data_IF_186473479414
#
_entry.id   IF_186473479414
#
_cell.length_a   1.000
_cell.length_b   1.000
_cell.length_c   1.000
_cell.angle_alpha   90.00
_cell.angle_beta   90.00
_cell.angle_gamma   90.00
#
_symmetry.space_group_name_H-M   'P 1'
#
loop_
_entity.id
_entity.type
_entity.pdbx_description
1 polymer ?
#
# COMPACT_ATOMS: atom_id res chain seq x y z
N UNK A 1 -13.39 -72.19 -13.21
CA UNK A 1 -13.97 -70.77 -13.62
C UNK A 1 -14.51 -69.92 -12.28
N UNK A 2 -13.28 -69.29 -11.86
CA UNK A 2 -13.65 -68.11 -10.75
C UNK A 2 -13.93 -66.57 -11.29
N UNK A 3 -14.80 -65.87 -10.77
CA UNK A 3 -15.26 -64.51 -11.49
C UNK A 3 -14.87 -63.78 -10.32
N UNK A 4 -13.66 -62.77 -10.18
CA UNK A 4 -13.02 -62.05 -8.94
C UNK A 4 -13.47 -60.61 -9.52
N UNK A 5 -14.77 -60.40 -8.42
CA UNK A 5 -15.27 -58.78 -8.67
C UNK A 5 -13.79 -57.93 -7.64
N UNK A 6 -14.05 -56.97 -8.75
CA UNK A 6 -12.87 -55.88 -8.20
C UNK A 6 -13.99 -54.87 -7.64
N UNK A 7 -13.60 -54.66 -5.83
CA UNK A 7 -14.48 -53.34 -5.61
C UNK A 7 -13.45 -52.26 -5.62
N UNK A 8 -13.94 -51.19 -6.67
CA UNK A 8 -13.38 -49.93 -6.44
C UNK A 8 -13.86 -49.20 -5.44
N UNK A 9 -12.94 -48.68 -3.83
CA UNK A 9 -13.50 -47.80 -3.47
C UNK A 9 -12.70 -46.43 -3.22
N UNK A 10 -14.16 -45.44 -3.97
CA UNK A 10 -13.99 -43.91 -4.59
C UNK A 10 -13.91 -43.70 -2.83
N UNK A 11 -12.45 -43.14 -2.44
CA UNK A 11 -12.27 -42.08 -1.16
C UNK A 11 -12.63 -40.81 -2.05
N UNK A 12 -13.87 -40.99 -1.64
CA UNK A 12 -14.37 -39.19 -1.69
C UNK A 12 -13.51 -38.49 -0.96
N UNK A 13 -12.80 -37.28 -0.82
CA UNK A 13 -11.90 -36.31 -0.05
C UNK A 13 -12.97 -35.08 0.40
N UNK A 14 -13.36 -35.90 1.17
CA UNK A 14 -14.30 -34.10 1.45
C UNK A 14 -13.37 -32.69 1.80
N UNK A 15 -13.46 -32.42 0.93
CA UNK A 15 -13.03 -30.88 1.02
C UNK A 15 -14.15 -30.00 2.00
N UNK A 16 -13.92 -30.26 2.92
CA UNK A 16 -13.84 -29.49 4.17
C UNK A 16 -14.28 -27.58 3.94
N UNK A 17 -14.62 -26.73 2.61
CA UNK A 17 -14.66 -25.71 2.66
C UNK A 17 -15.43 -25.09 3.64
N UNK A 18 -14.70 -24.05 4.61
CA UNK A 18 -15.49 -23.41 5.68
C UNK A 18 -16.37 -22.90 4.94
N UNK A 19 -18.07 -22.42 5.54
CA UNK A 19 -18.92 -21.75 4.28
C UNK A 19 -18.24 -20.38 4.35
N UNK A 20 -18.66 -19.65 3.52
CA UNK A 20 -18.14 -18.23 2.89
C UNK A 20 -18.50 -17.24 4.32
N UNK A 21 -19.48 -16.99 5.17
CA UNK A 21 -19.57 -16.09 5.93
C UNK A 21 -19.01 -16.62 7.14
N UNK A 22 -18.36 -17.36 7.12
CA UNK A 22 -17.41 -17.84 8.83
C UNK A 22 -16.05 -17.70 8.21
N UNK A 23 -15.48 -17.72 7.02
CA UNK A 23 -14.46 -17.63 6.78
C UNK A 23 -14.23 -15.70 6.37
N UNK A 24 -15.50 -14.75 6.32
CA UNK A 24 -15.65 -13.24 6.29
C UNK A 24 -15.70 -12.88 7.67
N UNK A 25 -16.17 -13.64 8.56
CA UNK A 25 -16.15 -13.24 10.02
C UNK A 25 -14.41 -13.74 10.37
N UNK A 26 -14.30 -14.54 10.10
CA UNK A 26 -12.70 -14.69 10.74
C UNK A 26 -11.55 -14.05 10.02
N UNK A 27 -11.48 -13.19 8.62
CA UNK A 27 -10.84 -12.32 8.13
C UNK A 27 -10.90 -10.66 8.99
N UNK A 28 -12.34 -10.65 9.21
CA UNK A 28 -12.53 -9.78 10.57
C UNK A 28 -12.31 -9.62 11.64
N UNK A 29 -12.21 -10.90 12.03
CA UNK A 29 -11.56 -10.75 13.45
C UNK A 29 -9.99 -10.63 13.15
N UNK A 30 -9.49 -10.93 12.81
CA UNK A 30 -7.85 -11.14 12.42
C UNK A 30 -7.78 -9.25 12.20
N UNK A 31 -7.83 -8.99 11.69
CA UNK A 31 -8.02 -7.39 11.16
C UNK A 31 -7.99 -6.48 12.39
N UNK A 32 -9.21 -6.88 13.24
CA UNK A 32 -9.24 -6.30 14.37
C UNK A 32 -8.34 -6.14 15.45
N UNK A 33 -7.67 -7.59 15.54
CA UNK A 33 -6.62 -7.74 16.55
C UNK A 33 -5.35 -7.35 16.02
N UNK A 34 -5.34 -6.98 14.34
CA UNK A 34 -4.42 -6.49 14.02
C UNK A 34 -3.97 -4.67 14.44
N UNK A 35 -5.13 -4.36 13.96
CA UNK A 35 -5.99 -2.62 14.14
C UNK A 35 -5.77 -2.52 15.92
N UNK A 36 -5.92 -3.26 16.79
CA UNK A 36 -5.81 -3.13 17.38
C UNK A 36 -4.53 -3.01 18.61
N UNK A 37 -3.66 -4.29 17.90
CA UNK A 37 -2.19 -4.38 18.29
C UNK A 37 -1.47 -2.97 18.06
N UNK A 38 -1.71 -2.49 16.63
CA UNK A 38 -1.18 -1.23 16.71
C UNK A 38 -2.02 0.23 17.04
N UNK A 39 -2.68 0.14 17.43
CA UNK A 39 -3.31 1.18 18.63
C UNK A 39 -2.18 0.88 20.17
N UNK A 40 -2.80 -0.22 20.58
CA UNK A 40 -2.36 -0.35 22.06
C UNK A 40 -0.56 -0.75 22.15
N UNK A 41 0.40 -0.53 20.32
CA UNK A 41 1.74 -0.74 20.45
C UNK A 41 2.16 0.70 19.78
N UNK A 42 1.46 2.24 19.64
CA UNK A 42 1.59 2.81 19.07
C UNK A 42 3.11 3.58 19.41
N UNK A 43 3.82 4.09 18.31
CA UNK A 43 5.44 4.40 19.02
C UNK A 43 6.24 3.63 19.39
N UNK A 44 6.04 2.45 19.92
CA UNK A 44 6.97 1.22 20.94
C UNK A 44 7.85 0.59 19.85
N UNK A 45 7.66 0.27 18.67
CA UNK A 45 8.29 -0.49 17.69
C UNK A 45 8.24 -0.29 16.81
N UNK A 46 8.88 1.33 16.59
CA UNK A 46 9.30 2.02 15.41
C UNK A 46 11.09 1.88 15.46
N UNK A 47 11.38 1.24 13.98
CA UNK A 47 12.54 0.39 14.55
C UNK A 47 13.88 2.35 14.32
N UNK A 48 13.38 3.54 14.34
CA UNK A 48 14.23 4.81 14.45
C UNK A 48 13.65 5.19 15.46
N UNK A 49 14.43 5.91 16.17
CA UNK A 49 13.69 6.80 17.50
C UNK A 49 12.89 8.39 17.13
N UNK A 50 13.72 8.71 16.01
CA UNK A 50 12.96 10.06 15.49
C UNK A 50 12.04 9.53 14.83
N UNK A 51 11.53 8.59 14.28
CA UNK A 51 10.72 8.80 13.66
C UNK A 51 9.02 8.65 14.14
N UNK A 52 9.03 8.38 15.69
CA UNK A 52 7.58 8.64 16.35
C UNK A 52 6.98 9.79 15.98
N UNK A 53 6.92 10.81 15.39
CA UNK A 53 5.94 11.72 15.37
C UNK A 53 4.78 11.71 15.05
N UNK A 54 3.86 12.03 15.04
CA UNK A 54 2.31 11.69 14.34
C UNK A 54 2.15 12.24 12.95
N UNK A 55 3.55 12.87 12.57
CA UNK A 55 3.03 13.57 11.40
C UNK A 55 4.42 12.67 10.30
N UNK A 56 4.55 11.44 11.17
CA UNK A 56 5.78 10.51 10.16
C UNK A 56 4.99 10.12 8.99
N UNK A 57 5.37 9.96 7.88
CA UNK A 57 4.90 9.30 6.55
C UNK A 57 4.68 7.52 6.83
N UNK A 58 5.51 7.03 7.88
CA UNK A 58 5.14 5.53 8.03
C UNK A 58 3.75 5.66 9.06
N UNK A 59 3.29 6.83 10.02
CA UNK A 59 2.15 6.69 10.17
C UNK A 59 1.11 6.96 9.80
N UNK A 60 1.03 8.14 8.60
CA UNK A 60 0.83 8.29 7.73
C UNK A 60 -0.30 7.18 6.79
N UNK A 61 0.42 6.30 6.36
CA UNK A 61 0.33 4.71 5.88
C UNK A 61 -0.52 3.96 6.83
N UNK A 62 -0.20 4.02 8.09
CA UNK A 62 -1.20 3.11 8.78
C UNK A 62 -2.56 3.92 9.52
N UNK A 63 -2.88 4.91 9.82
CA UNK A 63 -3.92 6.24 9.83
C UNK A 63 -4.99 5.84 8.17
N UNK A 64 -4.42 5.83 7.15
CA UNK A 64 -4.95 5.42 5.90
C UNK A 64 -5.20 4.13 5.67
N UNK A 65 -4.99 2.98 6.45
CA UNK A 65 -5.45 1.53 6.46
C UNK A 65 -6.31 1.35 7.84
N UNK A 66 -5.74 2.17 8.83
CA UNK A 66 -7.14 2.65 10.05
C UNK A 66 -8.41 2.92 9.29
N UNK A 67 -8.42 3.92 8.51
CA UNK A 67 -9.73 4.47 8.12
C UNK A 67 -10.07 3.89 7.09
N UNK A 68 -9.57 3.16 6.19
CA UNK A 68 -10.00 2.26 4.85
C UNK A 68 -10.86 0.97 5.65
N UNK A 69 -10.19 0.76 7.07
CA UNK A 69 -11.09 -0.66 7.45
C UNK A 69 -12.36 -0.26 8.43
N UNK A 70 -11.90 1.12 8.67
CA UNK A 70 -12.98 1.05 9.35
C UNK A 70 -14.48 1.73 9.02
N UNK A 71 -13.82 2.44 7.47
CA UNK A 71 -15.09 2.18 6.58
C UNK A 71 -15.95 0.75 6.15
N UNK A 72 -15.40 -0.38 5.75
CA UNK A 72 -16.04 -1.53 5.49
C UNK A 72 -15.96 -1.92 6.86
N UNK A 73 -15.57 -2.33 7.65
CA UNK A 73 -16.27 -3.55 8.94
C UNK A 73 -16.79 -2.69 9.86
N UNK A 74 -17.02 -1.24 9.43
CA UNK A 74 -17.49 -0.24 11.30
C UNK A 74 -16.49 -0.31 12.37
N UNK A 75 -15.34 -1.10 12.25
CA UNK A 75 -14.47 -1.25 13.48
C UNK A 75 -14.11 0.22 13.98
N UNK A 76 -15.01 1.05 15.11
CA UNK A 76 -14.61 2.43 15.41
C UNK A 76 -13.15 2.79 16.10
N UNK A 77 -12.60 1.67 16.97
CA UNK A 77 -11.77 2.42 17.57
C UNK A 77 -10.21 2.62 16.36
N UNK A 78 -10.39 2.42 15.33
CA UNK A 78 -9.34 2.51 13.93
C UNK A 78 -9.70 4.32 14.17
N UNK A 79 -11.01 4.84 13.67
CA UNK A 79 -11.10 6.00 13.56
C UNK A 79 -11.06 7.14 14.71
N UNK A 80 -11.58 6.43 16.49
CA UNK A 80 -11.36 7.47 17.15
C UNK A 80 -9.69 7.38 17.22
N UNK A 81 -8.67 6.33 17.24
CA UNK A 81 -7.39 6.72 17.29
C UNK A 81 -7.24 7.58 16.29
N UNK A 82 -7.45 7.87 14.66
CA UNK A 82 -6.56 9.03 14.09
C UNK A 82 -7.06 10.18 14.29
N UNK A 83 -8.31 10.40 14.70
CA UNK A 83 -9.04 11.56 15.31
C UNK A 83 -8.55 12.29 16.63
N UNK A 84 -8.33 11.20 17.57
CA UNK A 84 -7.31 11.54 18.41
C UNK A 84 -5.92 12.09 18.27
N UNK A 85 -5.27 11.51 17.65
CA UNK A 85 -4.33 11.84 16.81
C UNK A 85 -4.14 13.09 15.92
N UNK A 86 -4.95 13.43 15.29
CA UNK A 86 -5.31 14.66 14.52
C UNK A 86 -5.49 15.95 14.96
N UNK A 87 -6.53 15.66 16.35
CA UNK A 87 -6.85 16.57 17.41
C UNK A 87 -5.44 17.10 18.11
N UNK A 88 -4.96 16.41 18.91
CA UNK A 88 -3.46 16.72 19.81
C UNK A 88 -2.77 17.02 18.96
N UNK A 89 -2.21 16.80 17.69
CA UNK A 89 -1.25 17.69 16.76
C UNK A 89 -1.71 18.65 16.09
N UNK A 90 -3.28 19.09 15.81
CA UNK A 90 -3.61 19.97 15.13
C UNK A 90 -3.53 20.10 13.79
N UNK A 91 -3.76 18.90 13.14
CA UNK A 91 -3.75 18.18 11.87
C UNK A 91 -2.78 18.70 11.03
N UNK A 92 -0.95 18.82 11.87
CA UNK A 92 0.14 19.17 10.98
C UNK A 92 0.43 18.69 10.19
N UNK A 93 1.35 18.90 9.02
CA UNK A 93 1.97 18.08 8.28
C UNK A 93 3.48 17.91 8.71
N UNK A 94 4.41 17.17 8.35
CA UNK A 94 5.72 17.14 8.32
C UNK A 94 6.20 18.81 7.86
N UNK A 95 7.88 18.60 8.10
CA UNK A 95 8.25 20.31 8.45
C UNK A 95 8.70 20.30 6.95
N UNK A 96 9.36 19.16 6.04
CA UNK A 96 9.80 19.45 4.94
C UNK A 96 8.68 20.05 3.86
N UNK A 97 8.91 21.62 3.43
CA UNK A 97 8.12 21.96 2.72
C UNK A 97 7.32 20.86 1.26
N UNK A 98 8.62 20.36 0.59
CA UNK A 98 8.63 20.26 -0.66
C UNK A 98 8.27 18.47 -0.39
N UNK A 99 8.61 17.86 0.52
CA UNK A 99 8.85 16.41 0.70
C UNK A 99 7.85 15.78 0.75
N UNK A 100 7.70 14.89 -0.20
CA UNK A 100 6.38 13.94 0.00
C UNK A 100 6.01 13.42 0.64
N UNK A 101 6.69 12.64 1.81
CA UNK A 101 6.48 12.03 2.73
C UNK A 101 6.14 12.82 4.03
N UNK A 102 6.12 14.11 3.92
CA UNK A 102 5.64 15.02 4.84
C UNK A 102 4.48 15.55 4.56
N UNK A 103 3.80 15.40 3.39
CA UNK A 103 2.65 15.45 3.27
C UNK A 103 1.29 14.27 3.29
N UNK A 104 2.24 13.15 3.45
CA UNK A 104 1.46 11.77 3.77
C UNK A 104 0.29 11.60 4.69
N UNK A 105 0.57 12.39 5.90
CA UNK A 105 -0.57 12.35 6.78
C UNK A 105 -1.83 12.97 6.50
N UNK A 106 -1.91 14.18 5.56
CA UNK A 106 -2.45 14.40 4.96
C UNK A 106 -3.93 13.35 4.33
N UNK A 107 -3.50 12.59 3.16
CA UNK A 107 -4.41 11.62 3.26
C UNK A 107 -5.80 11.01 4.62
N UNK A 108 -5.18 10.40 5.84
CA UNK A 108 -6.13 10.74 6.61
C UNK A 108 -6.91 11.64 6.58
N UNK A 109 -6.20 13.06 7.14
CA UNK A 109 -6.91 14.40 7.42
C UNK A 109 -8.17 14.64 6.39
N UNK A 110 -8.07 14.52 5.26
CA UNK A 110 -8.78 14.60 4.07
C UNK A 110 -10.21 13.69 4.11
N UNK A 111 -9.80 12.43 4.24
CA UNK A 111 -10.56 10.97 4.70
C UNK A 111 -11.71 12.02 5.78
N UNK A 112 -11.09 12.15 6.80
CA UNK A 112 -11.55 12.40 8.32
C UNK A 112 -12.69 13.90 7.61
N UNK A 113 -11.90 14.80 6.84
CA UNK A 113 -12.72 16.16 6.29
C UNK A 113 -13.94 15.71 5.36
N UNK A 114 -13.80 14.47 4.83
CA UNK A 114 -15.06 14.32 3.82
C UNK A 114 -16.01 13.76 4.75
N UNK A 115 -15.75 13.29 5.85
CA UNK A 115 -16.64 12.92 6.87
C UNK A 115 -17.25 14.12 7.49
N UNK A 116 -16.56 14.44 8.35
CA UNK A 116 -16.80 15.11 9.49
C UNK A 116 -16.92 17.07 9.30
N UNK A 117 -16.49 16.99 7.69
CA UNK A 117 -16.43 18.91 7.67
C UNK A 117 -16.44 19.89 8.38
N UNK A 118 -14.94 19.66 9.18
CA UNK A 118 -14.45 20.48 9.90
C UNK A 118 -13.15 21.08 9.25
N UNK A 119 -13.23 22.36 9.23
CA UNK A 119 -12.16 23.01 8.47
C UNK A 119 -10.63 22.75 8.87
N UNK A 120 -10.63 22.51 10.50
CA UNK A 120 -9.50 22.07 11.20
C UNK A 120 -8.38 20.99 10.16
N UNK A 121 -9.16 20.47 9.87
CA UNK A 121 -8.37 18.93 9.00
C UNK A 121 -8.47 19.37 7.54
N UNK A 122 -8.89 20.21 7.07
CA UNK A 122 -8.76 20.56 5.83
C UNK A 122 -7.63 21.73 5.56
N UNK A 123 -7.48 22.68 6.45
CA UNK A 123 -6.56 24.06 6.51
C UNK A 123 -4.93 23.66 6.62
N UNK A 124 -4.52 22.88 7.03
CA UNK A 124 -3.06 22.53 6.72
C UNK A 124 -2.50 21.68 5.75
N UNK A 125 -3.44 20.88 5.36
CA UNK A 125 -3.03 19.93 4.06
C UNK A 125 -3.25 20.97 2.69
N UNK A 126 -4.18 22.09 2.95
CA UNK A 126 -4.42 22.41 1.82
C UNK A 126 -3.20 23.58 1.74
N UNK A 127 -3.20 24.56 2.72
CA UNK A 127 -2.04 25.61 2.94
C UNK A 127 -0.86 25.26 2.16
N UNK A 128 -0.26 24.10 2.65
CA UNK A 128 0.51 23.38 1.53
C UNK A 128 1.14 22.69 0.71
N UNK A 129 -0.19 22.46 -0.18
CA UNK A 129 -0.32 22.16 -1.11
C UNK A 129 -0.91 23.64 -2.26
N UNK A 130 -1.06 24.15 -1.60
CA UNK A 130 -1.53 25.92 -2.23
C UNK A 130 0.12 26.62 -2.82
N UNK A 131 0.95 26.28 -1.19
CA UNK A 131 1.97 26.56 -1.24
C UNK A 131 2.98 26.26 -2.08
N UNK A 132 3.07 24.90 -2.57
CA UNK A 132 3.51 23.87 -3.14
C UNK A 132 3.41 24.35 -4.58
N UNK A 133 2.04 23.98 -5.19
CA UNK A 133 1.38 25.17 -6.39
C UNK A 133 1.51 26.32 -6.73
N UNK A 134 2.26 27.55 -5.98
CA UNK A 134 2.19 28.27 -5.88
C UNK A 134 3.98 28.50 -6.43
N UNK A 135 4.81 27.58 -6.25
CA UNK A 135 6.08 28.20 -5.67
C UNK A 135 6.64 26.47 -6.09
N UNK A 136 6.67 26.11 -7.29
CA UNK A 136 7.27 24.34 -7.60
C UNK A 136 8.54 24.47 -7.24
N UNK A 137 9.09 23.38 -6.76
CA UNK A 137 10.61 23.05 -6.63
C UNK A 137 11.17 23.04 -8.09
N UNK A 138 11.97 23.58 -8.30
CA UNK A 138 12.96 24.22 -9.22
C UNK A 138 14.22 23.10 -9.38
N UNK A 139 14.20 21.68 -8.87
CA UNK A 139 14.99 20.69 -9.64
C UNK A 139 14.89 19.76 -10.58
N UNK A 140 15.67 19.17 -10.85
CA UNK A 140 16.08 18.12 -11.71
C UNK A 140 15.11 16.74 -11.04
N UNK A 141 14.28 15.89 -12.17
CA UNK A 141 13.64 15.26 -11.13
C UNK A 141 14.59 13.78 -11.11
N UNK A 142 15.66 13.64 -10.16
CA UNK A 142 16.49 13.18 -9.95
C UNK A 142 16.95 12.96 -8.37
N UNK A 143 16.82 11.82 -7.88
CA UNK A 143 16.96 11.97 -6.19
C UNK A 143 18.87 12.58 -5.95
N UNK A 144 19.60 12.28 -6.99
CA UNK A 144 20.98 12.96 -6.45
C UNK A 144 20.99 14.23 -6.70
N UNK A 145 20.15 15.01 -7.46
CA UNK A 145 20.35 15.91 -7.80
C UNK A 145 20.06 17.13 -6.70
N UNK A 146 21.15 18.49 -6.33
CA UNK A 146 20.47 19.04 -5.25
C UNK A 146 19.22 19.63 -5.17
N UNK A 147 18.65 19.16 -4.09
CA UNK A 147 17.77 19.02 -3.50
C UNK A 147 16.30 17.96 -4.53
N UNK A 148 17.16 16.61 -4.74
CA UNK A 148 16.33 16.14 -5.40
C UNK A 148 15.07 15.10 -5.06
N UNK A 149 14.51 15.40 -3.67
CA UNK A 149 13.94 15.32 -2.87
C UNK A 149 12.91 15.96 -2.89
N UNK A 150 12.95 17.30 -3.88
CA UNK A 150 12.12 18.32 -3.25
C UNK A 150 10.78 17.96 -4.70
N UNK A 151 11.43 16.75 -5.53
CA UNK A 151 10.58 16.65 -6.09
C UNK A 151 10.09 14.82 -6.11
N UNK A 152 9.15 14.30 -6.75
CA UNK A 152 8.71 12.81 -6.87
C UNK A 152 9.86 11.94 -7.30
N UNK A 153 10.81 12.45 -7.11
CA UNK A 153 11.99 11.17 -7.44
C UNK A 153 12.81 10.10 -7.32
N UNK A 154 11.54 9.51 -6.11
CA UNK A 154 11.79 7.97 -5.65
C UNK A 154 10.57 7.32 -5.72
N UNK A 155 10.20 6.05 -5.83
CA UNK A 155 9.07 5.58 -6.21
C UNK A 155 8.03 5.32 -5.00
N UNK A 156 8.52 5.61 -4.06
CA UNK A 156 7.79 5.46 -2.71
C UNK A 156 6.73 6.66 -2.58
N UNK A 157 7.53 7.49 -2.93
CA UNK A 157 6.67 9.26 -3.15
C UNK A 157 5.32 9.05 -3.80
N UNK A 158 5.17 8.40 -4.50
CA UNK A 158 3.59 8.24 -5.55
C UNK A 158 2.43 7.60 -4.74
N UNK A 159 3.04 6.86 -3.52
CA UNK A 159 1.71 6.81 -2.34
C UNK A 159 1.48 7.88 -1.48
N UNK A 160 3.06 8.75 -1.32
CA UNK A 160 3.10 10.16 0.08
C UNK A 160 2.19 11.15 -0.20
N UNK A 161 2.40 11.41 -1.46
CA UNK A 161 1.69 12.62 -1.96
C UNK A 161 0.98 13.06 -2.88
N UNK A 162 0.56 12.05 -3.99
CA UNK A 162 -0.59 11.65 -4.88
C UNK A 162 -2.07 11.94 -4.62
N UNK A 163 -2.18 10.58 -3.68
CA UNK A 163 -3.29 10.70 -3.06
C UNK A 163 -3.85 11.60 -2.20
N UNK A 164 -3.49 12.76 -1.86
CA UNK A 164 -3.69 13.98 -1.34
C UNK A 164 -3.92 15.21 -2.26
N UNK A 165 -3.50 15.00 -3.22
CA UNK A 165 -3.62 15.93 -4.36
C UNK A 165 -4.60 15.69 -5.07
N UNK A 166 -4.63 14.44 -5.21
CA UNK A 166 -6.10 13.67 -5.96
C UNK A 166 -7.62 13.90 -4.49
N UNK A 167 -7.14 13.70 -3.31
CA UNK A 167 -8.81 14.47 -2.29
C UNK A 167 -9.10 15.79 -2.61
N UNK A 168 -7.77 16.25 -2.18
CA UNK A 168 -7.56 18.15 -2.71
C UNK A 168 -8.87 18.71 -3.37
N UNK A 169 -8.17 18.00 -4.92
CA UNK A 169 -9.34 18.07 -6.14
C UNK A 169 -10.19 18.01 -5.96
N UNK A 170 -10.79 16.69 -5.43
CA UNK A 170 -12.60 16.27 -5.21
C UNK A 170 -13.04 17.30 -4.06
N UNK A 171 -12.53 17.58 -2.46
CA UNK A 171 -12.99 17.87 -1.55
C UNK A 171 -13.30 19.08 -2.18
N UNK A 172 -12.02 20.05 -2.64
CA UNK A 172 -12.26 21.36 -3.10
C UNK A 172 -12.90 21.93 -4.29
N UNK A 173 -13.11 20.99 -5.04
CA UNK A 173 -13.69 21.34 -6.84
C UNK A 173 -12.48 22.31 -7.67
N UNK A 174 -11.13 22.34 -6.98
CA UNK A 174 -10.01 22.75 -7.66
C UNK A 174 -9.33 21.90 -8.54
N UNK A 175 -9.44 22.15 -10.00
CA UNK A 175 -8.42 20.79 -10.80
C UNK A 175 -7.07 21.33 -10.66
N UNK A 176 -6.62 22.41 -10.66
CA UNK A 176 -4.96 22.91 -10.01
C UNK A 176 -4.27 21.19 -9.08
N UNK A 177 -4.66 21.12 -8.61
CA UNK A 177 -4.12 20.06 -7.71
C UNK A 177 -4.22 18.72 -8.51
N UNK A 178 -4.75 18.22 -9.21
CA UNK A 178 -5.28 17.38 -10.13
C UNK A 178 -4.39 17.37 -10.75
N UNK A 179 -3.46 18.37 -11.89
CA UNK A 179 -3.03 18.92 -13.15
C UNK A 179 -1.62 19.11 -12.18
N UNK A 180 -1.34 19.28 -10.98
CA UNK A 180 0.07 19.54 -10.75
C UNK A 180 0.37 17.94 -9.97
N UNK A 181 -0.50 17.16 -9.46
CA UNK A 181 -0.41 15.33 -9.48
C UNK A 181 0.30 15.19 -10.37
N UNK A 182 -0.67 15.31 -11.79
CA UNK A 182 -0.51 14.49 -12.74
C UNK A 182 1.01 14.80 -14.31
N UNK A 183 1.18 15.86 -13.54
CA UNK A 183 2.49 16.35 -14.26
C UNK A 183 3.24 16.21 -13.16
N UNK A 184 4.03 15.67 -11.74
CA UNK A 184 4.83 15.36 -10.85
C UNK A 184 4.83 13.74 -11.30
N UNK A 185 3.91 13.19 -11.16
CA UNK A 185 3.19 11.76 -10.91
C UNK A 185 4.17 10.91 -12.76
N UNK A 186 3.77 11.48 -13.18
CA UNK A 186 3.82 11.35 -14.80
C UNK A 186 5.60 11.30 -15.07
N UNK A 187 6.03 12.26 -14.31
CA UNK A 187 7.41 13.11 -14.43
C UNK A 187 8.26 11.98 -13.87
N UNK A 188 7.73 11.25 -12.89
CA UNK A 188 8.50 9.96 -11.94
C UNK A 188 8.50 8.90 -12.53
N UNK A 189 7.09 8.56 -13.15
CA UNK A 189 7.11 7.16 -13.82
C UNK A 189 7.64 6.91 -15.29
N UNK A 190 7.84 8.53 -16.09
CA UNK A 190 8.80 8.28 -17.17
C UNK A 190 9.98 7.71 -16.79
N UNK A 191 10.78 8.60 -15.46
CA UNK A 191 12.24 8.36 -15.11
C UNK A 191 12.67 6.54 -14.34
N UNK A 192 11.46 6.00 -13.53
CA UNK A 192 11.57 5.28 -12.43
C UNK A 192 10.38 4.29 -13.04
N UNK A 193 10.09 4.00 -13.82
CA UNK A 193 9.11 2.88 -14.89
C UNK A 193 9.91 2.02 -15.49
N UNK A 194 10.28 0.80 -15.44
CA UNK A 194 10.46 -0.16 -16.51
C UNK A 194 9.50 -0.66 -17.17
N UNK A 195 9.10 -0.29 -18.91
CA UNK A 195 8.36 -1.41 -19.12
C UNK A 195 8.24 -2.58 -19.35
N UNK A 196 9.68 -2.86 -19.37
CA UNK A 196 9.37 -4.30 -19.62
C UNK A 196 9.69 -5.32 -18.89
N UNK A 197 9.92 -5.36 -17.68
CA UNK A 197 9.14 -5.48 -16.08
C UNK A 197 7.99 -5.18 -15.72
N UNK A 198 7.32 -4.45 -15.43
CA UNK A 198 6.32 -3.57 -15.58
C UNK A 198 6.31 -3.35 -13.94
N UNK A 199 7.49 -3.01 -13.43
CA UNK A 199 7.90 -2.58 -12.16
C UNK A 199 8.94 -0.76 -12.07
N UNK A 200 8.25 -0.27 -11.11
CA UNK A 200 9.29 0.88 -10.86
C UNK A 200 10.81 0.48 -10.02
N UNK A 201 11.85 0.65 -10.60
CA UNK A 201 13.41 1.17 -9.41
C UNK A 201 13.01 1.80 -8.46
N UNK A 202 13.36 1.89 -7.06
CA UNK A 202 13.32 2.48 -6.44
C UNK A 202 13.70 4.36 -6.38
N UNK A 203 14.66 4.35 -6.95
CA UNK A 203 14.89 5.33 -7.24
C UNK A 203 16.16 5.74 -8.47
N UNK A 204 16.84 6.83 -9.38
CA UNK A 204 17.79 6.83 -10.33
C UNK A 204 19.46 5.84 -9.61
N UNK A 205 19.08 5.91 -8.37
CA UNK A 205 20.63 5.16 -7.89
C UNK A 205 20.38 3.61 -8.17
N UNK A 206 19.54 3.12 -8.73
CA UNK A 206 19.66 1.55 -8.81
C UNK A 206 19.52 1.23 -10.37
N UNK A 207 19.06 1.79 -11.11
CA UNK A 207 19.99 1.92 -12.51
C UNK A 207 21.06 1.46 -12.84
N UNK A 208 20.90 -0.10 -13.74
CA UNK A 208 22.13 -0.59 -13.86
C UNK A 208 22.64 -1.22 -12.60
N UNK A 209 22.03 -1.48 -11.48
CA UNK A 209 22.40 -2.15 -10.40
C UNK A 209 21.52 -4.11 -10.43
N UNK A 210 22.35 -5.17 -9.56
CA UNK A 210 22.13 -6.27 -10.34
C UNK A 210 22.10 -6.98 -9.16
N UNK A 211 21.02 -8.16 -8.66
CA UNK A 211 20.79 -8.82 -7.47
C UNK A 211 21.93 -9.71 -7.89
N UNK A 212 22.12 -10.61 -7.12
CA UNK A 212 22.94 -11.65 -6.63
C UNK A 212 23.03 -12.88 -7.89
N UNK A 213 21.53 -13.07 -8.24
CA UNK A 213 21.15 -13.61 -9.38
C UNK A 213 21.36 -13.22 -11.03
N UNK A 214 22.11 -11.62 -10.64
CA UNK A 214 21.86 -11.20 -12.43
C UNK A 214 20.51 -10.24 -12.31
N UNK A 215 19.68 -10.61 -12.03
CA UNK A 215 18.52 -9.57 -12.07
C UNK A 215 18.37 -8.28 -11.87
N UNK A 216 17.56 -7.53 -12.17
CA UNK A 216 17.48 -6.11 -12.11
C UNK A 216 17.10 -5.96 -10.42
N UNK A 217 17.67 -4.90 -9.60
CA UNK A 217 16.83 -4.41 -8.06
C UNK A 217 15.90 -3.89 -8.58
N UNK A 218 14.43 -4.54 -7.95
CA UNK A 218 13.17 -4.31 -7.85
C UNK A 218 12.69 -4.04 -6.35
N UNK A 219 12.80 -3.32 -5.40
CA UNK A 219 12.60 -3.16 -3.96
C UNK A 219 10.89 -3.38 -3.73
N UNK A 220 10.61 -5.08 -3.61
CA UNK A 220 8.89 -5.07 -3.02
C UNK A 220 8.13 -3.89 -2.32
N UNK A 221 8.28 -3.34 -0.97
CA UNK A 221 7.82 -2.46 -0.90
C UNK A 221 8.07 -1.35 -1.68
N UNK A 222 8.57 -0.60 -2.23
CA UNK A 222 8.65 0.23 -3.49
C UNK A 222 7.96 0.30 -4.27
N UNK A 223 7.72 -1.36 -4.93
CA UNK A 223 6.20 -1.38 -5.65
C UNK A 223 5.17 -1.38 -5.05
N UNK A 224 5.04 -2.18 -4.05
CA UNK A 224 3.81 -2.02 -3.26
C UNK A 224 3.18 -0.85 -3.07
N UNK A 225 4.44 0.16 -2.47
CA UNK A 225 3.97 1.74 -2.65
C UNK A 225 3.20 1.97 -4.33
N UNK A 226 3.84 2.11 -4.79
CA UNK A 226 3.02 2.71 -6.39
C UNK A 226 1.97 1.89 -7.24
N UNK A 227 2.41 0.34 -6.59
CA UNK A 227 0.90 -0.25 -6.64
C UNK A 227 -0.04 0.10 -6.15
N UNK A 228 -0.01 -0.15 -4.78
CA UNK A 228 -1.65 0.83 -3.86
C UNK A 228 -1.85 1.96 -4.01
N UNK A 229 -0.96 3.02 -4.23
CA UNK A 229 -1.26 4.39 -4.85
C UNK A 229 -1.96 4.29 -6.58
N UNK A 230 -1.45 3.44 -6.94
CA UNK A 230 -2.26 3.33 -8.43
C UNK A 230 -3.34 3.02 -7.91
N UNK A 231 -3.91 2.09 -6.99
CA UNK A 231 -5.41 1.56 -7.19
C UNK A 231 -6.43 2.72 -6.14
N UNK A 232 -5.47 3.27 -5.33
CA UNK A 232 -6.09 4.83 -4.72
C UNK A 232 -6.21 5.65 -5.29
N UNK A 233 -5.46 5.98 -6.54
CA UNK A 233 -5.92 7.20 -7.57
C UNK A 233 -7.03 6.62 -8.59
N UNK A 234 -6.71 5.60 -8.98
CA UNK A 234 -8.36 4.81 -9.57
C UNK A 234 -9.78 5.14 -9.09
N UNK A 235 -9.18 4.60 -7.58
CA UNK A 235 -10.56 4.79 -6.54
C UNK A 235 -11.17 6.18 -6.41
N UNK A 236 -10.20 7.23 -6.81
CA UNK A 236 -10.08 8.62 -6.18
C UNK A 236 -10.46 9.43 -7.82
N UNK A 237 -10.16 9.31 -8.78
CA UNK A 237 -11.24 10.05 -9.95
C UNK A 237 -11.94 9.26 -10.65
N UNK A 238 -12.67 10.39 -10.79
CA UNK A 238 -13.86 9.95 -11.91
C UNK A 238 -13.38 8.91 -12.93
N UNK A 239 -14.07 8.37 -13.60
CA UNK A 239 -13.48 7.46 -14.81
C UNK A 239 -13.98 8.26 -15.88
N UNK A 240 -14.22 9.29 -16.03
CA UNK A 240 -14.52 10.52 -16.89
C UNK A 240 -13.37 11.36 -17.05
N UNK A 241 -12.50 11.60 -15.84
CA UNK A 241 -11.23 12.13 -16.15
C UNK A 241 -10.31 11.87 -17.42
N UNK A 242 -9.67 13.22 -17.87
CA UNK A 242 -8.99 12.45 -19.38
C UNK A 242 -7.11 11.54 -19.08
N UNK A 243 -7.23 11.38 -17.43
CA UNK A 243 -6.00 10.75 -17.03
C UNK A 243 -5.84 9.39 -16.24
N UNK A 244 -7.25 9.21 -16.49
CA UNK A 244 -7.98 7.77 -15.67
C UNK A 244 -7.10 6.39 -16.30
N UNK A 245 -7.40 7.20 -17.60
CA UNK A 245 -6.91 5.80 -18.57
C UNK A 245 -5.59 5.40 -18.68
N UNK A 246 -4.29 6.37 -18.24
CA UNK A 246 -3.05 6.61 -17.90
C UNK A 246 -3.06 4.96 -16.70
N UNK A 247 -3.62 6.08 -15.79
CA UNK A 247 -3.29 4.95 -14.48
C UNK A 247 -3.99 3.72 -14.47
N UNK A 248 -4.71 3.44 -15.15
CA UNK A 248 -5.67 2.08 -15.59
C UNK A 248 -4.61 1.67 -16.26
N UNK A 249 -3.85 1.79 -17.02
CA UNK A 249 -2.90 0.97 -18.06
C UNK A 249 -1.65 0.41 -17.02
N UNK A 250 -1.37 1.90 -16.38
CA UNK A 250 -0.06 1.61 -15.57
C UNK A 250 -0.77 0.52 -14.22
N UNK A 251 -1.74 0.70 -13.73
CA UNK A 251 -2.14 -0.55 -12.49
C UNK A 251 -2.07 -2.10 -13.40
N UNK A 252 -2.81 -1.92 -14.55
CA UNK A 252 -2.83 -3.46 -15.33
C UNK A 252 -1.53 -4.08 -15.55
N UNK A 253 -0.82 -3.18 -16.16
CA UNK A 253 0.88 -3.51 -16.41
C UNK A 253 1.46 -3.75 -15.25
N UNK A 254 1.25 -3.03 -13.78
CA UNK A 254 2.02 -3.76 -12.69
C UNK A 254 1.45 -5.03 -12.31
N UNK A 255 -0.16 -5.13 -12.79
CA UNK A 255 -0.82 -6.30 -11.72
C UNK A 255 -0.46 -7.78 -12.56
N UNK A 256 0.09 -7.47 -13.50
CA UNK A 256 1.11 -8.78 -14.57
C UNK A 256 1.94 -8.97 -13.86
N UNK A 257 3.31 -8.24 -14.05
CA UNK A 257 4.44 -8.39 -12.44
C UNK A 257 4.06 -8.96 -11.66
N UNK A 258 2.91 -7.92 -10.39
CA UNK A 258 2.63 -8.19 -9.14
C UNK A 258 2.69 -9.97 -9.12
N UNK A 259 1.55 -10.63 -10.20
CA UNK A 259 1.26 -11.75 -10.11
C UNK A 259 2.28 -12.66 -10.39
N UNK A 260 3.19 -12.69 -11.49
CA UNK A 260 4.75 -13.26 -12.15
C UNK A 260 5.52 -13.47 -10.94
N UNK A 261 5.73 -12.20 -9.66
CA UNK A 261 6.77 -12.28 -8.60
C UNK A 261 5.80 -13.19 -7.64
N UNK A 262 4.48 -13.49 -7.10
CA UNK A 262 4.14 -14.32 -6.33
C UNK A 262 4.66 -15.68 -5.90
N UNK A 263 4.85 -15.86 -5.34
CA UNK A 263 5.71 -17.61 -4.60
C UNK A 263 4.42 -18.26 -4.74
N UNK A 264 5.10 -19.36 -4.05
CA UNK A 264 3.90 -20.74 -4.01
C UNK A 264 3.18 -20.42 -2.72
N UNK A 265 3.56 -19.90 -1.96
CA UNK A 265 2.85 -19.71 -0.75
C UNK A 265 1.83 -18.63 -0.69
N UNK A 266 2.33 -17.66 -1.46
CA UNK A 266 1.46 -16.56 -1.69
C UNK A 266 1.80 -15.52 -1.29
N UNK A 267 3.01 -15.06 -0.70
CA UNK A 267 3.66 -14.11 -0.32
C UNK A 267 4.57 -13.13 -1.42
N UNK A 268 5.16 -12.38 -1.42
CA UNK A 268 6.16 -11.18 -2.05
C UNK A 268 7.34 -11.17 -0.95
N UNK A 269 8.21 -10.99 -1.57
CA UNK A 269 9.49 -11.36 -0.98
C UNK A 269 9.84 -9.55 -1.13
N UNK A 270 11.45 -9.56 -0.34
CA UNK A 270 11.91 -7.80 -0.25
C UNK A 270 12.50 -7.54 -1.31
N UNK A 271 13.12 -8.54 -2.31
CA UNK A 271 13.41 -7.81 -3.82
C UNK A 271 12.24 -9.16 -4.34
N UNK A 272 11.97 -8.30 -5.97
CA UNK A 272 10.78 -8.67 -6.63
C UNK A 272 11.28 -9.93 -7.45
N UNK A 273 12.33 -9.95 -8.20
CA UNK A 273 13.35 -10.84 -8.87
C UNK A 273 14.46 -11.97 -8.42
N UNK A 274 14.80 -11.19 -7.04
CA UNK A 274 15.64 -12.60 -6.36
C UNK A 274 15.11 -13.23 -4.95
N UNK A 275 14.65 -14.21 -5.12
CA UNK A 275 13.58 -14.45 -4.06
C UNK A 275 14.25 -15.54 -3.38
N UNK A 276 15.73 -15.94 -4.21
CA UNK A 276 17.00 -17.05 -3.02
C UNK A 276 17.48 -16.23 -2.60
N UNK A 277 18.12 -14.82 -2.85
CA UNK A 277 19.52 -14.31 -1.74
C UNK A 277 17.93 -13.72 -0.53
N UNK A 278 16.82 -13.23 -0.80
CA UNK A 278 15.80 -12.98 0.14
C UNK A 278 14.42 -13.99 0.35
N UNK A 279 14.87 -15.23 0.72
CA UNK A 279 13.90 -16.24 0.74
C UNK A 279 12.65 -15.73 1.50
N UNK A 280 12.90 -15.19 2.90
CA UNK A 280 11.69 -14.77 3.35
C UNK A 280 10.88 -13.35 2.76
N UNK A 281 9.52 -13.45 3.21
CA UNK A 281 8.49 -12.88 3.14
C UNK A 281 8.31 -11.33 3.47
N UNK A 282 7.94 -10.27 2.88
CA UNK A 282 7.90 -9.21 3.17
C UNK A 282 6.41 -8.78 2.94
N UNK A 283 6.03 -8.15 4.52
CA UNK A 283 4.43 -8.38 4.66
C UNK A 283 3.83 -6.99 3.88
N UNK A 284 4.40 -5.41 4.06
CA UNK A 284 4.11 -4.23 3.46
C UNK A 284 3.95 -4.49 2.39
N UNK A 285 5.29 -5.24 1.54
CA UNK A 285 4.63 -5.05 0.00
C UNK A 285 3.01 -5.74 -0.19
N UNK A 286 3.35 -7.68 0.46
CA UNK A 286 2.39 -8.37 0.18
C UNK A 286 1.04 -7.52 0.60
N UNK A 287 0.55 -7.21 1.56
CA UNK A 287 0.02 -5.92 2.52
C UNK A 287 -0.50 -5.01 1.04
N UNK A 288 0.39 -4.73 0.01
CA UNK A 288 -0.41 -3.18 -0.67
C UNK A 288 -0.28 -4.11 -2.16
N UNK A 289 0.23 -5.04 -2.52
CA UNK A 289 0.05 -5.89 -3.35
C UNK A 289 -1.58 -7.21 -3.59
N UNK A 290 -1.75 -7.56 -2.41
CA UNK A 290 -3.03 -8.03 -1.80
C UNK A 290 -4.18 -7.20 -1.76
N UNK A 291 -4.04 -6.09 -1.63
CA UNK A 291 -4.71 -4.81 -1.42
C UNK A 291 -5.14 -4.61 -2.89
N UNK A 292 -4.08 -4.53 -3.82
CA UNK A 292 -4.57 -3.94 -5.28
C UNK A 292 -5.08 -4.49 -6.58
N UNK A 293 -4.63 -5.94 -5.94
CA UNK A 293 -5.49 -7.19 -6.51
C UNK A 293 -6.44 -7.21 -6.09
N UNK A 294 -6.85 -7.10 -4.90
CA UNK A 294 -8.28 -7.60 -4.21
C UNK A 294 -9.57 -6.18 -4.95
N UNK A 295 -8.72 -4.71 -4.97
CA UNK A 295 -9.40 -3.87 -5.20
C UNK A 295 -9.69 -3.67 -6.59
N UNK A 296 -8.90 -4.45 -7.57
CA UNK A 296 -8.94 -4.36 -8.82
C UNK A 296 -9.81 -5.45 -9.58
N UNK A 297 -10.03 -6.66 -9.04
CA UNK A 297 -11.09 -7.44 -8.56
C UNK A 297 -12.12 -7.19 -8.20
N UNK A 298 -12.51 -6.14 -7.42
CA UNK A 298 -13.94 -5.85 -6.89
C UNK A 298 -14.55 -4.77 -7.63
N UNK A 299 -13.44 -3.89 -8.02
CA UNK A 299 -13.83 -3.06 -9.11
C UNK A 299 -14.08 -3.75 -10.92
N UNK A 300 -14.01 -5.04 -11.12
CA UNK A 300 -14.00 -5.45 -12.62
C UNK A 300 -12.59 -5.20 -13.80
N UNK A 301 -11.99 -4.55 -12.98
CA UNK A 301 -10.66 -4.16 -13.76
C UNK A 301 -9.68 -5.39 -13.99
N UNK A 302 -9.48 -6.59 -13.10
CA UNK A 302 -9.17 -7.76 -13.04
C UNK A 302 -10.18 -8.84 -13.09
N UNK A 303 -10.05 -9.31 -14.35
CA UNK A 303 -11.64 -10.07 -14.53
C UNK A 303 -10.59 -11.42 -14.64
N UNK A 304 -9.62 -11.78 -14.94
CA UNK A 304 -8.73 -13.26 -15.37
C UNK A 304 -8.90 -13.73 -13.55
N UNK A 305 -9.32 -14.87 -13.87
CA UNK A 305 -9.24 -15.65 -12.30
C UNK A 305 -7.79 -16.62 -11.57
N UNK A 306 -6.84 -15.76 -12.26
CA UNK A 306 -5.35 -15.37 -11.96
C UNK A 306 -5.59 -14.74 -10.67
N UNK A 307 -6.35 -13.16 -10.74
CA UNK A 307 -5.95 -12.05 -10.24
C UNK A 307 -6.29 -12.23 -8.73
N UNK A 308 -8.01 -12.88 -8.61
CA UNK A 308 -8.33 -13.23 -7.58
C UNK A 308 -8.00 -14.25 -6.86
N UNK A 309 -7.23 -15.14 -7.32
CA UNK A 309 -6.23 -16.55 -6.81
C UNK A 309 -4.84 -15.91 -5.79
N UNK A 310 -4.89 -15.06 -6.80
CA UNK A 310 -3.56 -14.16 -6.29
C UNK A 310 -3.38 -13.74 -5.29
N UNK A 311 -4.45 -12.93 -4.94
CA UNK A 311 -4.99 -11.82 -3.75
C UNK A 311 -5.59 -12.88 -2.68
N UNK A 312 -6.17 -13.78 -2.61
CA UNK A 312 -6.48 -14.66 -1.39
C UNK A 312 -5.54 -15.26 -1.58
N UNK A 313 -4.59 -15.86 -2.25
CA UNK A 313 -3.25 -16.68 -1.17
C UNK A 313 -2.53 -15.22 -0.71
N UNK A 314 -2.62 -14.67 -1.23
CA UNK A 314 -1.58 -13.09 -0.61
C UNK A 314 -2.24 -13.08 1.07
N UNK A 315 -3.63 -12.82 0.96
CA UNK A 315 -4.72 -12.75 2.48
C UNK A 315 -3.98 -13.55 3.25
N UNK A 316 -3.86 -15.11 2.73
CA UNK A 316 -3.78 -16.58 3.23
C UNK A 316 -2.79 -16.01 4.02
N UNK A 317 -1.61 -15.44 2.71
CA UNK A 317 0.08 -15.85 3.54
C UNK A 317 0.52 -14.89 4.89
N UNK A 318 -0.22 -13.85 4.32
CA UNK A 318 -0.36 -12.54 5.86
C UNK A 318 -0.89 -12.91 6.73
N UNK A 319 -1.94 -13.63 6.83
CA UNK A 319 -3.03 -13.87 8.28
C UNK A 319 -2.08 -14.93 8.67
N UNK A 320 -1.04 -16.01 8.18
CA UNK A 320 -0.52 -16.72 8.81
C UNK A 320 0.76 -16.11 9.27
N UNK A 321 0.99 -14.83 9.27
CA UNK A 321 2.10 -14.49 9.46
C UNK A 321 2.03 -13.24 11.15
N UNK A 322 0.64 -13.35 11.30
CA UNK A 322 -0.03 -12.52 12.49
C UNK A 322 0.31 -13.12 13.54
N UNK A 323 0.56 -12.84 14.69
CA UNK A 323 0.85 -13.44 15.96
C UNK A 323 -0.21 -13.53 16.95
N UNK A 324 -0.47 -14.61 17.64
CA UNK A 324 -1.42 -14.84 18.70
C UNK A 324 -2.16 -13.15 19.19
N UNK A 325 -1.10 -12.70 19.38
CA UNK A 325 -1.65 -10.90 20.24
C UNK A 325 -1.76 -9.87 19.06
N UNK A 326 -1.68 -10.43 17.76
CA UNK A 326 -2.20 -9.33 16.74
C UNK A 326 -0.77 -8.83 15.79
N UNK A 327 0.24 -8.76 16.38
CA UNK A 327 1.14 -8.30 15.92
C UNK A 327 1.68 -8.89 14.29
N UNK A 328 1.60 -8.14 13.27
CA UNK A 328 2.73 -8.32 11.73
C UNK A 328 3.77 -8.67 12.13
N UNK A 329 4.45 -9.75 11.76
CA UNK A 329 5.83 -9.96 11.30
C UNK A 329 6.09 -10.13 9.86
N UNK A 330 7.66 -10.09 9.79
CA UNK A 330 8.42 -9.91 8.49
C UNK A 330 7.91 -8.90 7.80
N UNK A 331 7.85 -7.38 8.33
CA UNK A 331 7.84 -6.13 7.78
C UNK A 331 8.97 -5.68 8.25
N UNK A 332 9.69 -5.76 6.68
CA UNK A 332 11.13 -4.90 6.86
C UNK A 332 11.57 -3.79 7.34
N UNK A 333 12.20 -3.22 8.09
CA UNK A 333 12.54 -1.51 8.73
C UNK A 333 12.31 -1.05 7.70
N UNK A 334 12.30 0.61 8.08
CA UNK A 334 12.54 2.02 7.32
C UNK A 334 14.03 1.36 6.52
N UNK A 335 13.86 1.74 5.16
CA UNK A 335 14.98 1.59 4.03
C UNK A 335 14.33 2.04 2.83
N UNK A 336 15.36 1.82 1.64
CA UNK A 336 15.48 1.84 0.24
C UNK A 336 15.95 0.79 -0.54
N UNK A 337 15.78 -0.31 -0.37
CA UNK A 337 16.34 -1.42 -0.66
C UNK A 337 15.78 -2.76 -0.18
N UNK A 338 16.01 -3.71 -0.45
CA UNK A 338 15.80 -4.92 -0.09
C UNK A 338 16.57 -5.56 0.78
N UNK A 339 16.23 -6.34 1.89
CA UNK A 339 16.44 -6.15 2.56
C UNK A 339 15.80 -7.48 3.63
N UNK A 340 16.70 -8.59 4.18
CA UNK A 340 16.03 -9.97 4.61
C UNK A 340 15.32 -9.63 5.87
N UNK A 341 14.22 -10.12 6.31
CA UNK A 341 13.21 -9.76 7.26
C UNK A 341 12.84 -11.20 8.18
N UNK A 342 12.62 -10.90 9.19
CA UNK A 342 11.97 -12.09 10.05
C UNK A 342 10.92 -11.83 10.65
N UNK A 343 10.30 -12.96 11.10
CA UNK A 343 9.30 -12.62 12.32
C UNK A 343 9.14 -11.54 13.22
N UNK A 344 10.60 -11.07 13.62
CA UNK A 344 9.98 -10.22 14.75
C UNK A 344 9.86 -8.78 14.43
N UNK A 345 10.69 -8.93 12.89
CA UNK A 345 10.60 -7.40 12.43
C UNK A 345 9.06 -6.87 12.26
N UNK A 346 8.69 -5.65 12.77
CA UNK A 346 7.26 -5.14 12.39
C UNK A 346 7.62 -3.50 12.42
N UNK A 347 6.61 -3.06 11.83
CA UNK A 347 6.31 -1.41 11.39
C UNK A 347 5.00 -1.03 11.01
N UNK A 348 4.51 0.36 11.35
CA UNK A 348 3.09 0.59 11.31
C UNK A 348 2.77 0.28 10.29
N UNK A 349 3.48 0.89 9.13
CA UNK A 349 3.32 0.58 7.56
C UNK A 349 2.65 -1.00 6.88
N UNK A 350 3.38 -1.69 7.58
CA UNK A 350 2.78 -3.29 7.31
C UNK A 350 1.68 -3.53 7.90
N UNK A 351 1.34 -2.92 9.16
CA UNK A 351 -0.28 -2.77 9.43
C UNK A 351 -0.98 -2.17 8.63
N UNK A 352 -0.64 -1.09 8.44
CA UNK A 352 -1.13 -0.39 7.56
C UNK A 352 -2.26 -1.03 6.50
N UNK A 353 -0.92 -1.16 5.41
CA UNK A 353 -0.80 -1.87 4.23
C UNK A 353 -1.46 -3.32 4.68
N UNK A 354 -1.75 -4.57 5.92
CA UNK A 354 -2.54 -5.43 5.87
C UNK A 354 -3.96 -5.03 6.21
N UNK A 355 -4.34 -3.87 7.08
CA UNK A 355 -5.72 -3.47 6.98
C UNK A 355 -6.15 -2.74 5.33
N UNK A 356 -5.20 -2.26 4.59
CA UNK A 356 -6.05 -1.61 3.17
C UNK A 356 -6.30 -3.31 2.33
N UNK A 357 -5.15 -4.40 2.93
CA UNK A 357 -5.77 -5.58 2.36
C UNK A 357 -7.18 -6.10 3.04
N UNK A 358 -7.19 -6.43 3.98
CA UNK A 358 -8.35 -7.03 4.59
C UNK A 358 -9.54 -5.86 3.93
N UNK A 359 -9.82 -4.75 4.05
CA UNK A 359 -11.20 -4.07 3.54
C UNK A 359 -11.47 -4.73 2.34
N UNK A 360 -10.59 -4.92 1.23
CA UNK A 360 -10.79 -5.58 -0.37
C UNK A 360 -11.54 -7.00 -0.47
N UNK A 361 -10.51 -7.79 0.67
CA UNK A 361 -10.64 -9.41 0.98
C UNK A 361 -12.13 -9.24 1.25
N UNK A 362 -12.71 -8.74 2.37
CA UNK A 362 -13.97 -9.44 2.62
C UNK A 362 -14.90 -8.63 1.87
N UNK A 363 -14.73 -7.97 1.30
CA UNK A 363 -15.54 -7.40 -0.05
C UNK A 363 -15.48 -8.15 -1.18
N UNK A 364 -14.67 -9.34 -1.62
CA UNK A 364 -14.55 -9.74 -2.18
C UNK A 364 -15.04 -11.24 -2.37
#
# INVERSE_FOLDING_TARGET
MYKTRFLLFLLAAALSGVPAEAAGKRDTEIANRVAQWQIDNFGEHLSRPGTRSDQHWANGALYRGMLTWADVSGYKPCEEFVLGIGRRNGWRMGRRQYHADDICVGQASLMLYERYRDPAMLRPVKQRADSVIAFPAQTKMHIKAKNGSNRWSWCDALFMAPPVYALLANVTGDNGYREFMNREFYASSRSLFDAAEGLYYRDARYFGKREKNGEKVFWGRGNGWCYAALAILLDTLPESDPTYDYYRRMFLRMSEAVVACQDARGSWHPSMLDHETYPMPENSASGFFTYGLAWGVNRGLLTAPVYKRAARRGWKALCSHVGPDGRLGYVQPIGGSPQRTNREMTEVYGGGAFLMAASEIVRM
#
